data_IF_850985927973
#
_entry.id   IF_850985927973
#
_cell.length_a   1.000
_cell.length_b   1.000
_cell.length_c   1.000
_cell.angle_alpha   90.00
_cell.angle_beta   90.00
_cell.angle_gamma   90.00
#
_symmetry.space_group_name_H-M   'P 1'
#
loop_
_entity.id
_entity.type
_entity.pdbx_description
1 polymer ?
#
# COMPACT_ATOMS: atom_id res chain seq x y z
N UNK A 1 -25.06 -49.17 1.00
CA UNK A 1 -24.21 -48.13 1.77
C UNK A 1 -23.36 -48.26 0.93
N UNK A 2 -23.59 -46.51 0.77
CA UNK A 2 -22.58 -45.76 0.23
C UNK A 2 -21.82 -44.94 1.03
N UNK A 3 -20.58 -45.06 0.89
CA UNK A 3 -19.27 -43.92 1.87
C UNK A 3 -19.73 -42.64 1.61
N UNK A 4 -19.55 -41.64 2.59
CA UNK A 4 -19.92 -40.16 2.56
C UNK A 4 -18.58 -40.00 2.08
N UNK A 5 -18.83 -38.92 0.47
CA UNK A 5 -17.75 -38.41 0.53
C UNK A 5 -17.77 -36.84 1.19
N UNK A 6 -16.51 -37.27 2.34
CA UNK A 6 -16.08 -36.11 2.45
C UNK A 6 -15.74 -34.61 1.96
N UNK A 7 -16.34 -34.19 1.68
CA UNK A 7 -15.94 -32.77 0.67
C UNK A 7 -15.26 -31.76 1.92
N UNK A 8 -14.06 -31.88 1.33
CA UNK A 8 -13.15 -31.08 1.61
C UNK A 8 -13.41 -30.13 0.82
N UNK A 9 -13.65 -28.77 2.38
CA UNK A 9 -13.70 -27.52 1.67
C UNK A 9 -12.38 -26.93 0.87
N UNK A 10 -12.79 -27.18 -0.52
CA UNK A 10 -11.28 -26.26 -0.95
C UNK A 10 -11.51 -25.12 -0.63
N UNK A 11 -10.43 -24.61 0.25
CA UNK A 11 -10.55 -23.07 0.92
C UNK A 11 -10.22 -22.27 -0.43
N UNK A 12 -10.46 -20.99 -1.15
CA UNK A 12 -10.43 -20.36 -1.62
C UNK A 12 -8.96 -19.98 -1.54
N UNK A 13 -8.38 -20.47 -2.87
CA UNK A 13 -7.01 -20.01 -3.07
C UNK A 13 -6.62 -18.62 -3.08
N UNK A 14 -5.37 -18.56 -1.69
CA UNK A 14 -5.02 -17.00 -1.30
C UNK A 14 -4.65 -16.42 -2.34
N UNK A 15 -4.82 -15.41 -2.91
CA UNK A 15 -4.32 -14.85 -4.00
C UNK A 15 -2.53 -14.63 -3.72
N UNK A 16 -1.72 -15.25 -4.57
CA UNK A 16 -0.81 -15.26 -4.22
C UNK A 16 -0.37 -13.43 -4.18
N UNK A 17 0.60 -13.51 -3.32
CA UNK A 17 1.08 -11.95 -3.08
C UNK A 17 2.75 -11.79 -3.27
N UNK A 18 3.44 -11.43 -3.76
CA UNK A 18 4.81 -11.22 -4.39
C UNK A 18 5.19 -9.52 -3.74
N UNK A 19 6.07 -9.40 -3.16
CA UNK A 19 6.98 -8.52 -3.13
C UNK A 19 8.46 -8.30 -3.82
N UNK A 20 8.61 -7.44 -4.59
CA UNK A 20 9.34 -6.92 -5.70
C UNK A 20 10.06 -5.95 -5.48
N UNK A 21 11.38 -6.16 -5.75
CA UNK A 21 12.39 -4.47 -5.35
C UNK A 21 13.76 -4.71 -6.89
N UNK A 22 12.83 -3.74 -7.34
CA UNK A 22 13.72 -3.53 -8.54
C UNK A 22 15.07 -2.64 -8.57
N UNK A 23 16.23 -2.34 -8.01
CA UNK A 23 16.64 -1.60 -7.77
C UNK A 23 18.55 -2.01 -8.15
N UNK A 24 19.50 -1.49 -8.86
CA UNK A 24 20.36 -1.37 -9.68
C UNK A 24 21.51 -2.38 -8.65
N UNK A 25 21.66 -1.40 -7.42
CA UNK A 25 22.18 -1.66 -6.11
C UNK A 25 21.93 -2.93 -5.17
N UNK A 26 20.98 -3.59 -5.49
CA UNK A 26 19.98 -4.23 -4.40
C UNK A 26 21.01 -5.44 -3.76
N UNK A 27 21.84 -5.90 -4.76
CA UNK A 27 23.15 -6.77 -3.90
C UNK A 27 24.80 -6.41 -3.67
N UNK A 28 24.42 -4.37 -3.55
CA UNK A 28 25.93 -4.19 -3.05
C UNK A 28 25.89 -4.31 -1.51
N UNK A 29 26.93 -4.62 -0.97
CA UNK A 29 26.73 -4.25 0.51
C UNK A 29 26.19 -3.52 1.72
N UNK A 30 26.36 -2.24 0.98
CA UNK A 30 25.00 -1.12 1.39
C UNK A 30 24.17 -1.38 1.51
N UNK A 31 23.72 -2.33 0.69
CA UNK A 31 22.15 -2.69 0.95
C UNK A 31 21.19 -3.97 1.42
N UNK A 32 22.76 -4.84 2.40
CA UNK A 32 22.27 -5.84 3.09
C UNK A 32 21.52 -5.47 4.32
N UNK A 33 21.61 -4.57 5.48
CA UNK A 33 20.11 -3.81 6.28
C UNK A 33 19.11 -3.93 5.81
N UNK A 34 18.69 -3.09 4.73
CA UNK A 34 17.66 -2.36 3.72
C UNK A 34 16.66 -4.16 3.10
N UNK A 35 18.02 -5.01 2.11
CA UNK A 35 17.66 -6.43 1.57
C UNK A 35 17.26 -7.33 3.13
N UNK A 36 17.90 -7.13 4.19
CA UNK A 36 17.49 -8.21 5.22
C UNK A 36 15.75 -7.72 5.72
N UNK A 37 15.48 -6.16 6.20
CA UNK A 37 14.16 -5.94 6.55
C UNK A 37 13.49 -6.64 5.40
N UNK A 38 13.64 -5.98 4.17
CA UNK A 38 12.48 -6.73 2.92
C UNK A 38 12.26 -7.88 3.39
N UNK A 39 13.45 -8.91 3.33
CA UNK A 39 12.88 -10.20 3.65
C UNK A 39 11.93 -10.54 5.23
N UNK A 40 12.13 -9.91 5.96
CA UNK A 40 11.64 -9.75 6.79
C UNK A 40 10.19 -9.77 6.95
N UNK A 41 10.28 -8.29 6.39
CA UNK A 41 8.93 -7.95 6.03
C UNK A 41 7.74 -8.44 4.52
N UNK A 42 8.16 -9.19 3.62
CA UNK A 42 8.05 -10.67 2.79
C UNK A 42 7.54 -11.75 3.80
N UNK A 43 8.17 -12.27 4.42
CA UNK A 43 7.84 -12.94 5.41
C UNK A 43 7.05 -13.35 6.56
N UNK A 44 6.89 -12.47 7.01
CA UNK A 44 5.52 -11.82 7.65
C UNK A 44 4.24 -11.51 7.22
N UNK A 45 4.29 -11.77 6.19
CA UNK A 45 3.42 -11.27 4.85
C UNK A 45 3.17 -12.64 4.33
N UNK A 46 3.77 -13.74 4.75
CA UNK A 46 3.44 -14.81 3.44
C UNK A 46 4.00 -14.83 1.91
N UNK A 47 5.23 -13.52 2.38
CA UNK A 47 5.41 -13.71 0.87
C UNK A 47 7.06 -13.96 0.55
N UNK A 48 6.93 -14.34 -0.37
CA UNK A 48 8.72 -13.63 -0.80
C UNK A 48 9.10 -12.60 -1.66
N UNK A 49 10.50 -12.13 -1.38
CA UNK A 49 10.90 -10.79 -2.10
C UNK A 49 11.59 -11.66 -2.83
N UNK A 50 11.60 -10.54 -4.45
CA UNK A 50 11.95 -10.96 -5.26
C UNK A 50 12.83 -10.10 -5.71
N UNK A 51 14.14 -10.20 -6.00
CA UNK A 51 14.96 -8.98 -6.26
C UNK A 51 15.87 -8.99 -7.68
N UNK A 52 15.33 -7.60 -8.46
CA UNK A 52 15.71 -7.37 -9.94
C UNK A 52 16.64 -6.37 -9.87
N UNK A 53 17.75 -6.38 -10.50
CA UNK A 53 18.96 -5.20 -10.92
C UNK A 53 18.56 -4.32 -11.80
N UNK A 54 17.08 -4.71 -12.67
CA UNK A 54 16.82 -4.09 -13.71
C UNK A 54 15.90 -4.13 -14.32
N UNK A 55 15.04 -3.28 -14.75
CA UNK A 55 13.43 -3.05 -15.62
C UNK A 55 13.10 -4.97 -16.12
N UNK A 56 14.31 -4.53 -17.00
CA UNK A 56 14.24 -6.31 -17.76
C UNK A 56 14.10 -7.10 -17.41
N UNK A 57 14.47 -7.24 -16.50
CA UNK A 57 14.58 -8.60 -15.56
C UNK A 57 13.45 -8.89 -15.05
N UNK A 58 12.85 -8.08 -13.94
CA UNK A 58 11.48 -7.89 -13.69
C UNK A 58 10.55 -7.80 -14.72
N UNK A 59 10.09 -7.44 -15.94
CA UNK A 59 9.50 -7.62 -16.49
C UNK A 59 9.30 -9.04 -17.06
N UNK A 60 10.68 -9.57 -17.16
CA UNK A 60 10.52 -10.71 -17.79
C UNK A 60 10.03 -11.93 -16.73
N UNK A 61 10.26 -11.75 -15.21
CA UNK A 61 10.03 -12.66 -14.13
C UNK A 61 8.46 -12.44 -13.79
N UNK A 62 7.83 -11.35 -14.33
CA UNK A 62 6.13 -10.92 -14.07
C UNK A 62 5.72 -11.19 -14.83
N UNK A 63 6.25 -11.87 -16.32
CA UNK A 63 5.39 -12.61 -17.40
C UNK A 63 4.78 -13.73 -16.88
N UNK A 64 5.72 -14.41 -16.13
CA UNK A 64 5.75 -16.12 -15.30
C UNK A 64 4.61 -15.56 -13.54
N UNK A 65 4.73 -14.22 -13.30
CA UNK A 65 4.28 -14.06 -11.73
C UNK A 65 2.56 -14.38 -12.15
N UNK A 66 1.99 -14.20 -10.94
CA UNK A 66 0.36 -13.97 -10.86
C UNK A 66 0.15 -13.64 -9.46
N UNK A 67 -1.03 -13.00 -9.25
CA UNK A 67 -1.75 -12.23 -7.74
C UNK A 67 -1.06 -11.11 -8.09
N UNK A 68 -1.23 -10.41 -6.83
CA UNK A 68 -0.98 -8.88 -6.26
C UNK A 68 0.95 -8.76 -6.49
N UNK A 69 1.61 -7.64 -7.41
CA UNK A 69 2.79 -7.54 -6.93
C UNK A 69 2.95 -6.16 -6.48
N UNK A 70 3.99 -6.51 -4.84
CA UNK A 70 3.87 -4.39 -4.52
C UNK A 70 5.53 -4.80 -5.20
N UNK A 71 6.06 -3.60 -5.77
CA UNK A 71 6.97 -3.27 -6.61
C UNK A 71 7.70 -1.68 -6.24
N UNK A 72 8.70 -2.34 -5.26
CA UNK A 72 9.74 -1.23 -4.73
C UNK A 72 10.78 -0.80 -5.62
N UNK A 73 10.71 0.26 -6.32
CA UNK A 73 11.81 0.30 -7.71
C UNK A 73 12.81 2.12 -7.01
N UNK A 74 13.88 2.00 -7.57
CA UNK A 74 14.50 3.78 -7.89
C UNK A 74 13.59 4.30 -9.06
N UNK A 75 14.05 5.54 -9.08
CA UNK A 75 13.93 6.55 -10.24
C UNK A 75 13.78 6.02 -11.73
N UNK A 76 15.13 6.07 -11.72
CA UNK A 76 15.54 5.73 -13.08
C UNK A 76 14.96 3.98 -13.56
N UNK A 77 14.59 3.32 -12.68
CA UNK A 77 13.83 1.72 -13.31
C UNK A 77 12.42 2.01 -13.31
N UNK A 78 11.93 3.33 -12.97
CA UNK A 78 10.35 3.14 -12.44
C UNK A 78 9.64 3.09 -14.27
N UNK A 79 10.18 4.69 -14.88
CA UNK A 79 9.54 5.13 -16.28
C UNK A 79 9.76 3.02 -17.33
N UNK A 80 11.03 2.60 -17.49
CA UNK A 80 10.93 1.65 -18.20
C UNK A 80 10.20 0.19 -17.21
N UNK A 81 9.69 0.64 -16.55
CA UNK A 81 8.91 -0.77 -15.84
C UNK A 81 7.83 -0.16 -15.68
N UNK A 82 6.81 0.48 -16.04
CA UNK A 82 5.83 1.48 -16.16
C UNK A 82 5.33 1.33 -17.73
N UNK A 83 6.54 1.17 -18.83
CA UNK A 83 6.27 1.41 -19.96
C UNK A 83 6.20 -0.15 -20.21
N UNK A 84 6.94 -0.63 -19.75
CA UNK A 84 7.03 -2.34 -19.69
C UNK A 84 5.53 -3.01 -19.32
N UNK A 85 5.18 -2.32 -18.29
CA UNK A 85 4.24 -3.14 -18.02
C UNK A 85 2.74 -3.18 -18.45
N UNK A 86 2.60 -1.80 -19.02
CA UNK A 86 1.67 -1.16 -19.84
C UNK A 86 1.32 -1.91 -20.99
N UNK A 87 2.53 -2.36 -21.62
CA UNK A 87 2.61 -3.04 -22.62
C UNK A 87 2.26 -4.58 -22.59
N UNK A 88 2.62 -5.08 -21.47
CA UNK A 88 2.24 -6.34 -21.00
C UNK A 88 0.63 -6.53 -20.75
N UNK A 89 -0.08 -5.64 -20.63
CA UNK A 89 -1.24 -5.38 -20.41
C UNK A 89 -2.25 -4.59 -21.59
N UNK A 90 -1.43 -5.02 -22.94
CA UNK A 90 -2.56 -3.97 -23.75
C UNK A 90 -3.29 -5.42 -24.83
N UNK A 91 -3.14 -6.33 -24.06
CA UNK A 91 -4.46 -7.68 -24.72
C UNK A 91 -5.50 -8.10 -23.55
N UNK A 92 -5.74 -7.34 -22.47
CA UNK A 92 -6.50 -7.27 -21.91
C UNK A 92 -6.42 -7.92 -20.23
N UNK A 93 -7.34 -8.23 -19.65
CA UNK A 93 -7.06 -8.78 -18.27
C UNK A 93 -5.39 -9.88 -17.88
N UNK A 94 -5.09 -9.11 -16.99
CA UNK A 94 -4.02 -10.25 -17.00
C UNK A 94 -3.72 -11.11 -15.29
N UNK A 95 -3.25 -11.98 -14.93
CA UNK A 95 -3.11 -12.94 -13.99
C UNK A 95 -2.43 -11.93 -12.85
N UNK A 96 -1.83 -10.79 -13.23
CA UNK A 96 -1.46 -9.91 -12.11
C UNK A 96 -2.17 -8.57 -11.99
N UNK A 97 -1.68 -7.89 -10.88
CA UNK A 97 -1.75 -6.40 -10.59
C UNK A 97 -0.36 -5.58 -9.79
N UNK A 98 0.22 -4.97 -10.01
CA UNK A 98 1.38 -4.20 -9.55
C UNK A 98 0.91 -2.73 -9.06
N UNK A 99 1.59 -2.70 -7.85
CA UNK A 99 1.77 -1.25 -7.32
C UNK A 99 3.05 -1.43 -7.26
N UNK A 100 3.60 -0.36 -7.79
CA UNK A 100 4.56 0.38 -7.57
C UNK A 100 4.55 1.60 -6.58
N UNK A 101 6.01 1.46 -5.81
CA UNK A 101 6.80 2.43 -4.86
C UNK A 101 7.80 2.64 -5.46
N UNK A 102 7.98 4.15 -5.60
CA UNK A 102 9.27 5.13 -6.21
C UNK A 102 10.43 5.27 -4.82
N UNK A 103 11.33 4.74 -4.69
CA UNK A 103 12.22 5.57 -3.71
C UNK A 103 12.76 6.88 -3.99
N UNK A 104 13.04 7.62 -3.57
CA UNK A 104 13.49 9.08 -3.39
C UNK A 104 14.46 8.96 -2.79
N UNK A 105 15.89 9.07 -3.51
CA UNK A 105 16.88 9.26 -2.71
C UNK A 105 17.09 10.60 -1.99
N UNK A 106 16.51 12.03 -2.93
CA UNK A 106 16.92 13.29 -2.44
C UNK A 106 15.49 13.92 -2.71
N UNK A 107 15.34 15.28 -2.98
CA UNK A 107 13.73 16.43 -2.67
C UNK A 107 13.90 16.43 -4.19
N UNK A 108 14.46 16.85 -4.94
CA UNK A 108 14.82 16.56 -6.39
C UNK A 108 14.48 15.65 -6.89
N UNK A 109 14.80 14.09 -6.53
CA UNK A 109 14.04 12.74 -7.35
C UNK A 109 12.67 12.65 -6.73
N UNK A 110 12.33 12.45 -5.23
CA UNK A 110 11.09 13.21 -4.84
C UNK A 110 9.85 13.89 -6.18
N UNK A 111 10.25 14.99 -6.53
CA UNK A 111 9.43 15.92 -6.66
C UNK A 111 9.38 16.14 -8.04
N UNK A 112 10.42 15.01 -8.84
CA UNK A 112 10.35 14.11 -10.57
C UNK A 112 9.27 13.37 -10.56
N UNK A 113 9.78 12.44 -9.26
CA UNK A 113 8.85 11.14 -9.28
C UNK A 113 7.20 11.60 -9.06
N UNK A 114 7.37 11.97 -7.98
CA UNK A 114 5.52 12.93 -8.09
C UNK A 114 5.14 13.41 -9.00
N UNK A 115 5.80 14.52 -10.04
CA UNK A 115 5.33 15.06 -10.86
C UNK A 115 5.07 13.93 -11.96
N UNK A 116 6.37 12.91 -12.67
CA UNK A 116 5.54 11.65 -13.40
C UNK A 116 4.47 10.91 -12.85
N UNK A 117 4.20 10.47 -11.77
CA UNK A 117 3.61 9.45 -10.96
C UNK A 117 2.08 10.16 -11.40
N UNK A 118 1.56 11.79 -10.96
CA UNK A 118 0.78 12.44 -11.58
C UNK A 118 0.12 12.47 -12.95
N UNK A 119 1.12 12.33 -13.77
CA UNK A 119 1.04 12.79 -15.02
C UNK A 119 0.42 11.35 -15.82
N UNK A 120 0.59 10.10 -15.21
CA UNK A 120 0.52 8.79 -15.78
C UNK A 120 -0.86 8.83 -15.65
N UNK A 121 -1.78 7.90 -16.38
CA UNK A 121 -3.53 7.55 -16.42
C UNK A 121 -3.21 6.48 -15.65
N UNK A 122 -4.16 6.39 -13.75
CA UNK A 122 -4.39 5.39 -13.49
C UNK A 122 -5.64 4.60 -13.43
N UNK A 123 -4.91 3.74 -14.97
CA UNK A 123 -6.12 2.98 -15.12
C UNK A 123 -5.81 1.67 -14.36
N UNK A 124 -6.91 1.32 -14.11
CA UNK A 124 -7.42 -0.12 -12.90
C UNK A 124 -6.41 -1.45 -12.44
N UNK A 125 -5.26 -1.72 -13.36
CA UNK A 125 -4.02 -2.56 -12.52
C UNK A 125 -2.94 -1.84 -12.10
N UNK A 126 -3.00 -0.20 -11.84
CA UNK A 126 -1.93 -0.24 -11.82
C UNK A 126 -1.91 0.98 -10.52
N UNK A 127 -1.08 1.26 -9.56
CA UNK A 127 -0.71 2.35 -8.94
C UNK A 127 0.10 2.83 -8.68
N UNK A 128 0.87 4.08 -8.35
CA UNK A 128 2.18 5.05 -8.14
C UNK A 128 2.17 5.67 -7.35
N UNK A 129 2.83 4.97 -5.96
CA UNK A 129 3.07 6.02 -5.24
C UNK A 129 4.73 6.20 -4.62
N UNK A 130 4.54 7.66 -4.04
CA UNK A 130 6.37 8.19 -4.05
C UNK A 130 6.56 8.17 -2.93
N UNK A 131 7.95 7.55 -2.20
CA UNK A 131 8.56 7.75 -0.94
C UNK A 131 9.94 8.67 -0.70
N UNK A 132 9.65 9.57 0.00
CA UNK A 132 11.07 10.79 -0.16
C UNK A 132 11.72 9.57 0.71
N UNK A 133 11.98 8.81 1.89
CA UNK A 133 13.15 8.07 1.59
C UNK A 133 13.01 6.60 1.48
N UNK A 134 13.91 5.50 1.32
CA UNK A 134 13.39 4.33 2.13
C UNK A 134 14.26 3.65 3.19
N UNK A 135 12.66 3.99 4.28
CA UNK A 135 12.49 3.68 5.64
C UNK A 135 12.13 2.62 5.71
N UNK A 136 12.34 1.76 6.67
CA UNK A 136 11.68 0.70 6.93
C UNK A 136 10.40 0.84 7.63
N UNK A 137 10.29 1.73 8.45
CA UNK A 137 8.54 2.31 8.58
C UNK A 137 7.96 2.91 7.10
N UNK A 138 8.36 3.36 6.79
CA UNK A 138 7.26 4.19 5.69
C UNK A 138 7.07 2.82 4.08
N UNK A 139 8.20 1.94 4.36
CA UNK A 139 8.05 0.24 3.54
C UNK A 139 6.98 -0.19 4.27
N UNK A 140 7.32 -0.47 5.60
CA UNK A 140 6.26 -1.45 6.19
C UNK A 140 4.81 -1.23 6.30
N UNK A 141 4.80 0.77 6.29
CA UNK A 141 3.44 1.33 6.02
C UNK A 141 3.03 0.78 4.93
N UNK A 142 3.50 1.10 3.93
CA UNK A 142 3.08 1.22 2.50
C UNK A 142 3.12 -0.17 1.98
N UNK A 143 3.12 -1.32 2.48
CA UNK A 143 3.14 -2.95 2.43
C UNK A 143 2.13 -3.44 3.16
N UNK A 144 1.91 -2.79 4.70
CA UNK A 144 0.69 -3.07 5.11
C UNK A 144 -0.83 -2.59 4.43
N UNK A 145 -0.56 -1.47 4.29
CA UNK A 145 -1.94 -0.79 3.23
C UNK A 145 -2.01 -1.51 2.05
N UNK A 146 -1.43 -1.59 1.21
CA UNK A 146 -1.29 -2.80 0.29
C UNK A 146 -1.61 -3.46 0.51
N UNK A 147 -1.60 -4.91 1.17
CA UNK A 147 -2.20 -6.00 1.57
C UNK A 147 -3.27 -5.92 1.94
N UNK A 148 -3.65 -5.03 2.87
CA UNK A 148 -4.77 -4.47 3.48
C UNK A 148 -5.91 -4.25 2.62
N UNK A 149 -5.56 -3.61 1.72
CA UNK A 149 -6.42 -2.99 0.38
C UNK A 149 -6.68 -4.24 -0.59
N UNK A 150 -5.70 -5.04 -0.81
CA UNK A 150 -5.50 -6.14 -1.48
C UNK A 150 -6.28 -7.60 -0.84
N UNK A 151 -6.53 -7.65 0.53
CA UNK A 151 -7.72 -8.67 0.72
C UNK A 151 -8.57 -7.90 0.88
N UNK A 152 -8.86 -6.73 0.96
CA UNK A 152 -10.63 -5.97 1.66
C UNK A 152 -11.04 -6.07 -0.38
N UNK A 153 -10.29 -6.12 -1.42
CA UNK A 153 -10.89 -5.91 -2.72
C UNK A 153 -11.38 -7.26 -3.01
N UNK A 154 -10.22 -8.62 -2.48
CA UNK A 154 -10.61 -10.05 -2.68
C UNK A 154 -12.03 -10.43 -2.24
N UNK A 155 -12.15 -9.90 -0.84
CA UNK A 155 -13.57 -10.32 0.04
C UNK A 155 -14.46 -9.47 -0.73
N UNK A 156 -14.48 -8.79 -1.11
CA UNK A 156 -15.76 -7.85 -1.65
C UNK A 156 -16.00 -8.57 -2.95
N UNK A 157 -14.82 -8.83 -4.28
CA UNK A 157 -15.09 -9.67 -5.10
C UNK A 157 -15.40 -11.14 -4.59
N UNK A 158 -15.46 -11.83 -3.74
CA UNK A 158 -15.98 -12.90 -3.42
C UNK A 158 -17.04 -13.38 -2.44
N UNK A 159 -17.87 -12.27 -2.02
CA UNK A 159 -18.85 -12.15 -1.61
C UNK A 159 -19.16 -11.52 -0.69
N UNK A 160 -19.78 -10.39 -0.84
CA UNK A 160 -20.92 -9.42 0.04
C UNK A 160 -22.30 -8.81 -0.61
N UNK A 161 -22.80 -9.65 -1.25
CA UNK A 161 -24.23 -9.11 -0.94
C UNK A 161 -24.67 -9.92 0.29
N UNK A 162 -24.07 -9.52 1.88
CA UNK A 162 -24.44 -9.92 3.40
C UNK A 162 -26.20 -8.62 2.95
N UNK A 163 -27.24 -8.83 3.20
CA UNK A 163 -28.01 -8.53 3.41
C UNK A 163 -27.57 -8.08 4.69
N UNK A 164 -27.82 -6.60 4.78
CA UNK A 164 -27.43 -5.68 6.04
C UNK A 164 -28.36 -6.35 7.50
N UNK A 165 -28.04 -6.86 8.04
CA UNK A 165 -28.99 -7.49 9.41
C UNK A 165 -29.99 -6.08 9.95
N UNK A 166 -31.31 -6.17 9.38
CA UNK A 166 -32.02 -4.99 10.18
C UNK A 166 -31.68 -4.79 11.39
N UNK A 167 -31.74 -3.51 11.52
CA UNK A 167 -31.77 -3.37 12.94
C UNK A 167 -32.70 -3.31 13.54
N UNK A 168 -32.91 -4.63 14.42
CA UNK A 168 -32.98 -5.23 15.41
C UNK A 168 -33.26 -4.22 16.80
N UNK A 169 -34.10 -2.82 16.71
CA UNK A 169 -34.40 -1.89 17.83
C UNK A 169 -34.50 -2.84 19.33
N UNK A 170 -33.61 -2.52 20.18
CA UNK A 170 -33.90 -2.92 21.64
C UNK A 170 -33.34 -1.85 22.32
N UNK A 171 -34.44 -1.06 22.80
CA UNK A 171 -34.65 -0.22 24.01
C UNK A 171 -33.73 -0.62 25.00
N UNK A 172 -32.71 -0.43 25.56
CA UNK A 172 -32.50 -0.74 27.00
C UNK A 172 -32.00 0.53 27.55
N UNK A 173 -32.31 1.13 29.05
CA UNK A 173 -32.38 2.24 29.54
C UNK A 173 -31.14 2.39 30.68
N UNK A 174 -30.22 3.05 30.87
CA UNK A 174 -29.57 3.47 31.54
C UNK A 174 -28.74 2.83 32.30
N UNK A 175 -27.28 3.21 32.83
CA UNK A 175 -27.04 3.73 34.15
C UNK A 175 -25.53 4.18 34.14
N UNK A 176 -25.66 5.39 34.89
CA UNK A 176 -24.72 6.33 35.02
C UNK A 176 -23.32 5.70 36.21
N UNK A 177 -22.11 5.87 35.38
CA UNK A 177 -21.04 6.30 36.67
C UNK A 177 -20.48 6.82 36.25
N UNK A 178 -19.75 8.08 37.14
CA UNK A 178 -18.51 8.94 36.37
C UNK A 178 -17.58 8.42 37.63
N UNK A 179 -16.21 9.01 36.92
CA UNK A 179 -15.22 9.46 37.25
C UNK A 179 -13.80 10.44 36.75
N UNK A 180 -13.89 11.19 37.85
CA UNK A 180 -12.68 12.23 37.55
C UNK A 180 -11.46 12.15 37.39
N UNK A 181 -10.32 12.92 36.92
CA UNK A 181 -9.40 12.60 36.41
C UNK A 181 -7.94 12.83 37.41
N UNK A 182 -6.51 11.96 36.98
CA UNK A 182 -5.47 12.06 37.67
C UNK A 182 -4.34 12.16 36.56
N UNK A 183 -3.64 13.56 36.67
CA UNK A 183 -2.61 14.21 35.98
C UNK A 183 -0.99 13.30 36.50
N UNK A 184 -0.14 13.27 35.48
CA UNK A 184 1.35 13.00 36.03
C UNK A 184 2.16 13.03 34.29
N UNK A 185 2.54 14.63 34.20
CA UNK A 185 3.91 14.49 33.98
C UNK A 185 4.69 14.21 32.95
N UNK A 186 5.46 15.32 32.36
CA UNK A 186 6.26 15.52 31.75
C UNK A 186 7.45 14.52 31.16
N UNK A 187 7.65 14.27 30.44
CA UNK A 187 8.81 13.70 30.09
C UNK A 187 9.02 14.20 28.63
N UNK A 188 10.35 14.79 28.45
CA UNK A 188 10.40 15.38 26.73
C UNK A 188 11.60 14.71 26.46
N UNK A 189 11.28 14.00 25.23
CA UNK A 189 12.41 13.18 24.43
C UNK A 189 12.49 13.89 23.22
N UNK A 190 13.21 14.51 22.62
CA UNK A 190 13.34 14.95 21.26
C UNK A 190 14.05 13.55 20.76
N UNK A 191 12.89 13.14 19.86
CA UNK A 191 13.10 12.39 18.22
C UNK A 191 12.62 12.90 17.52
N UNK A 192 13.64 13.71 16.34
CA UNK A 192 13.07 13.86 15.05
C UNK A 192 12.52 13.04 14.44
N UNK A 193 10.96 13.02 14.32
CA UNK A 193 10.25 12.26 14.02
C UNK A 193 10.20 12.33 12.54
N UNK A 194 10.80 12.42 11.35
CA UNK A 194 10.97 12.55 10.27
C UNK A 194 9.66 11.88 9.64
N UNK A 195 8.59 13.03 9.55
CA UNK A 195 7.14 12.53 8.82
C UNK A 195 7.80 11.97 7.77
N UNK A 196 7.80 11.08 7.58
CA UNK A 196 7.59 10.23 5.94
C UNK A 196 6.60 11.35 5.02
N UNK A 197 6.74 12.11 4.12
CA UNK A 197 5.89 12.50 3.55
C UNK A 197 5.44 11.87 2.18
N UNK A 198 4.12 11.15 2.38
CA UNK A 198 3.77 10.20 1.15
C UNK A 198 3.13 11.22 0.83
N UNK A 199 3.71 11.43 -0.30
CA UNK A 199 2.86 11.69 -2.24
C UNK A 199 1.73 10.79 -2.00
N UNK A 200 0.71 11.22 -1.43
CA UNK A 200 -0.60 10.36 -1.90
C UNK A 200 -1.74 10.73 -2.75
N UNK A 201 -1.49 10.89 -3.99
CA UNK A 201 -2.70 11.35 -4.48
C UNK A 201 -4.13 10.17 -4.69
N UNK A 202 -4.85 10.58 -3.88
CA UNK A 202 -6.16 10.03 -3.64
C UNK A 202 -6.80 9.84 -5.09
N UNK A 203 -6.85 8.76 -5.57
CA UNK A 203 -8.16 8.51 -6.38
C UNK A 203 -9.04 9.62 -6.35
N UNK A 204 -9.99 10.04 -7.06
CA UNK A 204 -11.31 10.31 -7.49
C UNK A 204 -12.26 9.99 -6.91
N UNK A 205 -11.68 8.46 -7.05
CA UNK A 205 -12.99 7.58 -6.28
C UNK A 205 -12.64 6.96 -4.75
N UNK A 206 -11.36 6.96 -4.49
CA UNK A 206 -11.25 7.30 -2.96
C UNK A 206 -11.20 8.44 -2.24
N UNK A 207 -11.37 9.75 -3.10
CA UNK A 207 -11.76 10.88 -2.53
C UNK A 207 -13.02 10.68 -2.05
N UNK A 208 -13.91 10.28 -2.97
CA UNK A 208 -15.51 10.58 -3.32
C UNK A 208 -16.25 9.65 -2.26
N UNK A 209 -15.15 8.68 -1.94
CA UNK A 209 -15.77 7.19 -0.70
C UNK A 209 -15.25 7.80 0.61
N UNK A 210 -14.32 8.89 0.72
CA UNK A 210 -13.91 9.31 2.01
C UNK A 210 -14.60 10.30 2.74
N UNK A 211 -15.30 11.20 1.38
CA UNK A 211 -16.26 12.03 1.75
C UNK A 211 -17.57 11.52 1.96
N UNK A 212 -17.93 10.20 1.88
CA UNK A 212 -19.40 9.54 2.40
C UNK A 212 -19.29 9.39 3.48
N UNK A 213 -18.19 9.15 4.53
CA UNK A 213 -17.88 9.24 5.83
C UNK A 213 -17.74 10.05 6.32
N UNK A 214 -18.43 10.67 7.31
CA UNK A 214 -17.78 11.74 7.84
C UNK A 214 -16.58 11.84 9.04
N UNK A 215 -16.59 10.49 9.20
CA UNK A 215 -15.24 10.57 10.61
C UNK A 215 -13.53 10.40 8.92
N UNK A 216 -13.55 10.00 7.99
CA UNK A 216 -12.78 9.78 6.87
C UNK A 216 -12.88 11.28 6.62
N UNK A 217 -13.72 11.87 6.10
CA UNK A 217 -13.88 13.58 5.47
C UNK A 217 -13.33 14.36 6.32
N UNK A 218 -13.58 14.37 7.98
CA UNK A 218 -12.28 15.32 8.55
C UNK A 218 -11.00 14.54 8.51
N UNK A 219 -11.07 13.50 8.94
CA UNK A 219 -9.23 13.28 8.97
C UNK A 219 -8.81 13.76 7.61
N UNK A 220 -9.15 13.38 6.44
CA UNK A 220 -8.96 14.04 4.68
C UNK A 220 -8.98 15.38 5.03
N UNK A 221 -9.60 16.47 5.14
CA UNK A 221 -9.60 17.42 5.25
C UNK A 221 -8.20 18.13 6.66
N UNK A 222 -8.58 17.79 7.69
CA UNK A 222 -6.79 17.86 8.27
C UNK A 222 -5.96 17.61 7.95
N UNK A 223 -5.93 16.33 6.77
CA UNK A 223 -4.12 15.94 5.88
C UNK A 223 -3.79 17.07 4.99
N UNK A 224 -5.30 17.57 4.43
CA UNK A 224 -4.93 18.47 3.17
C UNK A 224 -4.56 19.64 3.96
N UNK A 225 -5.06 20.19 5.42
CA UNK A 225 -4.45 21.49 5.54
C UNK A 225 -3.57 21.98 6.10
N UNK A 226 -2.90 20.24 7.07
CA UNK A 226 -1.60 19.99 7.22
C UNK A 226 -0.71 20.16 6.32
N UNK A 227 -0.63 19.28 4.97
CA UNK A 227 -0.21 19.68 3.34
C UNK A 227 0.12 20.16 2.85
N UNK A 228 -1.11 21.62 3.15
CA UNK A 228 -1.11 23.05 2.54
C UNK A 228 -0.39 23.68 3.43
N UNK A 229 -0.18 23.55 4.49
CA UNK A 229 0.19 24.77 5.85
C UNK A 229 1.95 24.66 5.09
N UNK A 230 2.27 23.95 5.52
CA UNK A 230 3.66 23.57 5.00
C UNK A 230 4.37 23.87 3.49
N UNK A 231 3.33 24.12 2.41
CA UNK A 231 4.03 24.52 0.95
C UNK A 231 3.68 26.64 0.76
N UNK A 232 3.09 27.07 2.18
CA UNK A 232 2.75 28.33 2.41
C UNK A 232 3.82 29.49 2.93
N UNK A 233 3.94 28.21 4.47
CA UNK A 233 4.39 29.38 5.36
C UNK A 233 5.88 28.67 5.89
N UNK A 234 6.82 28.26 5.46
CA UNK A 234 7.75 27.63 5.71
C UNK A 234 9.29 27.96 4.76
N UNK A 235 8.72 29.38 3.86
CA UNK A 235 9.81 29.94 3.31
C UNK A 235 10.59 30.92 4.52
#
# INVERSE_FOLDING_TARGET
>A
MAPALRAQACWPQKQAFHLAWCYERCHKAEQVEALTQLHEVAASLGSTLVCHKKALGFLSWLQSASGNVLLLTDWREAKPIFEGVEHLTEGGPQNFRVRMCITATSDRIHRRACEWANSIPQRGGWEVVVLDVFTRGGVEEFIVQSAGEARNFIDYEQGNLVRSPSPTYTDDVKHNTSHSPSKTSAGKLDLARGSASLCVRLSMATLKRALQDPDKATKLEEMIRSTMWHQHYED
#
